data_IF_579603996545
#
_entry.id   IF_579603996545
#
_cell.length_a   1.000
_cell.length_b   1.000
_cell.length_c   1.000
_cell.angle_alpha   90.00
_cell.angle_beta   90.00
_cell.angle_gamma   90.00
#
_symmetry.space_group_name_H-M   'P 1'
#
loop_
_entity.id
_entity.type
_entity.pdbx_description
1 polymer ?
#
# COMPACT_ATOMS: atom_id res chain seq x y z
N UNK A 1 -22.37 -1.23 -3.04
CA UNK A 1 -20.61 -1.58 -3.01
C UNK A 1 -19.49 -0.23 -2.95
N UNK A 2 -18.78 -0.46 -2.27
CA UNK A 2 -18.18 0.90 -1.73
C UNK A 2 -16.74 0.76 -3.18
N UNK A 3 -16.46 1.72 -3.30
CA UNK A 3 -15.60 1.82 -4.57
C UNK A 3 -14.25 2.27 -3.91
N UNK A 4 -12.61 1.75 -4.32
CA UNK A 4 -11.12 2.53 -3.78
C UNK A 4 -11.47 3.24 -3.91
N UNK A 5 -10.67 4.19 -2.39
CA UNK A 5 -9.99 5.18 -2.96
C UNK A 5 -8.96 5.70 -4.26
N UNK A 6 -9.75 6.57 -4.89
CA UNK A 6 -8.36 7.22 -5.95
C UNK A 6 -7.52 8.23 -5.84
N UNK A 7 -7.55 8.57 -4.06
CA UNK A 7 -5.97 9.50 -4.10
C UNK A 7 -6.37 10.79 -4.79
N UNK A 8 -7.67 11.30 -5.26
CA UNK A 8 -8.12 12.50 -5.76
C UNK A 8 -7.93 13.82 -4.65
N UNK A 9 -7.76 13.84 -3.62
CA UNK A 9 -7.82 14.77 -2.29
C UNK A 9 -8.76 15.74 -2.28
N UNK A 10 -9.98 15.28 -3.32
CA UNK A 10 -11.40 15.88 -3.32
C UNK A 10 -12.01 15.91 -2.30
N UNK A 11 -11.76 15.33 -1.24
CA UNK A 11 -12.60 15.59 0.12
C UNK A 11 -11.35 16.46 1.28
N UNK A 12 -10.74 16.98 0.92
CA UNK A 12 -10.01 18.01 1.74
C UNK A 12 -10.51 18.94 0.61
N UNK A 13 -10.49 19.44 -0.78
CA UNK A 13 -10.45 20.69 -1.55
C UNK A 13 -11.40 20.83 -2.20
N UNK A 14 -12.28 19.79 -2.49
CA UNK A 14 -13.67 20.08 -3.40
C UNK A 14 -14.19 19.66 -2.55
N UNK A 15 -14.39 19.09 -1.86
CA UNK A 15 -16.14 18.57 -0.98
C UNK A 15 -15.43 18.55 0.76
N UNK A 16 -14.95 19.61 1.51
CA UNK A 16 -14.23 19.32 2.74
C UNK A 16 -15.19 18.21 3.66
N UNK A 17 -14.28 17.10 3.99
CA UNK A 17 -15.19 16.10 4.67
C UNK A 17 -16.13 15.17 4.04
N UNK A 18 -16.25 15.24 2.96
CA UNK A 18 -16.87 14.56 2.06
C UNK A 18 -16.61 13.81 0.76
N UNK A 19 -16.69 12.60 0.43
CA UNK A 19 -15.84 11.78 -0.59
C UNK A 19 -16.26 12.68 -1.98
N UNK A 20 -15.69 13.26 -2.65
CA UNK A 20 -16.39 13.15 -4.36
C UNK A 20 -17.09 11.98 -5.24
N UNK A 21 -16.19 11.02 -4.46
CA UNK A 21 -16.72 9.57 -5.27
C UNK A 21 -18.07 9.31 -5.10
N UNK A 22 -19.39 8.98 -5.94
CA UNK A 22 -20.73 9.20 -5.78
C UNK A 22 -20.90 7.45 -5.27
N UNK A 23 -20.93 7.09 -4.28
CA UNK A 23 -21.32 5.44 -3.57
C UNK A 23 -22.04 5.75 -2.01
N UNK A 24 -22.14 4.69 -1.29
CA UNK A 24 -22.83 4.68 -0.50
C UNK A 24 -21.65 5.14 0.60
N UNK A 25 -20.32 5.02 0.19
CA UNK A 25 -19.66 5.46 1.03
C UNK A 25 -18.97 6.60 1.24
N UNK A 26 -19.75 7.90 0.53
CA UNK A 26 -19.61 9.27 0.35
C UNK A 26 -19.23 9.86 1.15
N UNK A 27 -20.87 9.51 2.38
CA UNK A 27 -20.77 10.31 3.75
C UNK A 27 -20.00 9.51 4.86
N UNK A 28 -19.03 8.76 4.60
CA UNK A 28 -18.20 7.64 6.18
C UNK A 28 -17.33 8.65 6.90
N UNK A 29 -16.57 9.23 6.27
CA UNK A 29 -15.65 10.51 6.64
C UNK A 29 -16.84 11.12 7.82
N UNK A 30 -17.55 11.73 7.31
CA UNK A 30 -18.42 12.80 8.05
C UNK A 30 -19.76 12.00 8.92
N UNK A 31 -19.68 10.48 8.86
CA UNK A 31 -20.61 10.01 9.79
C UNK A 31 -19.86 9.79 11.28
N UNK A 32 -18.51 9.40 11.29
CA UNK A 32 -17.23 9.24 12.10
C UNK A 32 -18.00 9.97 13.67
N UNK A 33 -18.08 10.95 13.23
CA UNK A 33 -18.14 11.85 14.36
C UNK A 33 -19.89 11.87 15.29
N UNK A 34 -20.68 10.64 14.43
CA UNK A 34 -22.18 10.09 15.44
C UNK A 34 -21.20 9.19 16.06
N UNK A 35 -20.75 8.85 16.42
CA UNK A 35 -20.57 7.46 17.34
C UNK A 35 -19.01 7.79 17.91
N UNK A 36 -18.97 7.94 19.24
CA UNK A 36 -18.35 7.27 20.45
C UNK A 36 -16.94 6.14 20.39
N UNK A 37 -17.92 5.07 19.87
CA UNK A 37 -17.19 4.02 19.41
C UNK A 37 -17.29 2.89 18.30
N UNK A 38 -15.87 3.01 17.82
CA UNK A 38 -16.30 1.98 16.76
C UNK A 38 -15.80 0.89 16.49
N UNK A 39 -16.01 -0.53 16.21
CA UNK A 39 -15.51 -1.45 16.43
C UNK A 39 -15.38 -2.08 15.12
N UNK A 40 -13.98 -2.74 14.52
CA UNK A 40 -13.53 -3.28 13.53
C UNK A 40 -13.64 -4.51 13.53
N UNK A 41 -13.89 -5.46 13.44
CA UNK A 41 -13.89 -7.28 12.60
C UNK A 41 -13.11 -7.10 11.10
N UNK A 42 -11.88 -7.75 11.16
CA UNK A 42 -11.10 -7.67 10.15
C UNK A 42 -10.28 -8.87 9.99
N UNK A 43 -10.03 -9.63 8.52
CA UNK A 43 -9.61 -10.58 8.96
C UNK A 43 -8.04 -9.98 9.07
N UNK A 44 -6.71 -10.64 9.30
CA UNK A 44 -6.03 -10.48 9.54
C UNK A 44 -4.98 -10.54 8.15
N UNK A 45 -4.86 -9.62 7.30
CA UNK A 45 -4.07 -10.00 6.08
C UNK A 45 -2.75 -9.49 5.86
N UNK A 46 -1.37 -10.16 5.77
CA UNK A 46 0.47 -9.84 5.67
C UNK A 46 0.35 -8.52 6.70
N UNK A 47 0.36 -9.59 8.02
CA UNK A 47 0.11 -7.97 8.97
C UNK A 47 -0.68 -6.82 9.33
N UNK A 48 -1.84 -6.65 8.62
CA UNK A 48 -2.77 -5.56 8.40
C UNK A 48 -4.15 -5.86 7.90
N UNK A 49 -5.08 -4.96 7.58
CA UNK A 49 -6.14 -4.91 7.26
C UNK A 49 -6.25 -5.61 6.21
N UNK A 50 -7.48 -6.70 5.92
CA UNK A 50 -8.32 -6.88 4.89
C UNK A 50 -8.71 -5.83 3.84
N UNK A 51 -8.96 -6.07 2.95
CA UNK A 51 -9.14 -5.09 1.95
C UNK A 51 -10.15 -4.16 1.80
N UNK A 52 -11.12 -4.90 2.34
CA UNK A 52 -12.92 -4.33 2.48
C UNK A 52 -12.37 -3.21 3.67
N UNK A 53 -12.03 -3.42 5.04
CA UNK A 53 -11.62 -2.54 5.78
C UNK A 53 -11.00 -1.36 5.70
N UNK A 54 -9.43 -1.83 4.74
CA UNK A 54 -8.45 -0.53 3.83
C UNK A 54 -9.32 -0.09 3.52
N UNK A 55 -10.23 0.00 2.67
CA UNK A 55 -11.06 0.40 1.39
C UNK A 55 -12.32 1.75 2.39
N UNK A 56 -12.80 1.00 3.64
CA UNK A 56 -13.29 1.71 4.74
C UNK A 56 -12.38 3.20 5.15
N UNK A 57 -11.39 2.84 5.51
CA UNK A 57 -10.18 3.45 5.90
C UNK A 57 -9.58 4.35 5.25
N UNK A 58 -9.26 3.97 3.83
CA UNK A 58 -8.90 4.79 2.75
C UNK A 58 -9.98 5.80 2.48
N UNK A 59 -11.38 5.63 2.69
CA UNK A 59 -12.33 6.38 2.53
C UNK A 59 -12.82 7.76 3.37
N UNK A 60 -12.25 7.56 4.78
CA UNK A 60 -12.64 8.01 5.79
C UNK A 60 -11.61 9.41 5.82
N UNK A 61 -11.05 9.73 5.09
CA UNK A 61 -9.83 10.40 5.58
C UNK A 61 -10.44 11.72 5.13
N UNK A 62 -11.07 11.77 4.80
CA UNK A 62 -12.22 13.11 4.66
C UNK A 62 -12.64 13.31 5.86
N UNK A 63 -12.17 13.06 7.18
CA UNK A 63 -12.82 13.44 8.51
C UNK A 63 -11.52 14.09 9.23
N UNK A 64 -10.29 14.01 8.73
CA UNK A 64 -9.27 14.47 8.71
C UNK A 64 -9.41 16.35 7.94
N UNK A 65 -8.63 17.39 8.37
CA UNK A 65 -8.50 18.47 8.07
C UNK A 65 -7.94 18.82 6.56
N UNK A 66 -7.75 19.83 6.33
CA UNK A 66 -6.71 19.64 4.98
C UNK A 66 -5.30 20.58 5.38
N UNK A 67 -5.18 21.10 6.47
CA UNK A 67 -3.90 21.68 6.84
C UNK A 67 -3.26 20.73 7.76
N UNK A 68 -1.88 20.45 7.47
CA UNK A 68 -0.90 20.19 8.19
C UNK A 68 -0.62 21.09 9.55
N UNK A 69 -0.08 20.13 10.24
CA UNK A 69 0.51 20.47 11.82
C UNK A 69 1.49 19.64 11.94
N UNK A 70 2.38 19.94 12.83
CA UNK A 70 3.48 18.72 13.28
C UNK A 70 2.72 18.55 14.65
N UNK A 71 3.04 16.84 14.32
CA UNK A 71 2.84 15.82 16.02
C UNK A 71 4.32 15.38 15.82
N UNK A 72 4.96 15.29 17.44
CA UNK A 72 6.10 14.13 17.59
C UNK A 72 7.26 14.45 16.57
N UNK A 73 7.84 15.22 16.09
CA UNK A 73 8.28 15.61 14.91
C UNK A 73 7.93 15.39 13.84
N UNK A 74 6.36 14.51 13.85
CA UNK A 74 5.90 14.30 11.89
C UNK A 74 5.32 15.17 11.73
N UNK A 75 4.96 15.40 10.66
CA UNK A 75 3.73 16.09 9.76
C UNK A 75 2.88 15.56 9.51
N UNK A 76 1.79 16.14 9.60
CA UNK A 76 -0.16 14.94 10.04
C UNK A 76 -1.01 16.15 9.55
N UNK A 77 -2.12 15.65 9.22
CA UNK A 77 -2.98 16.62 8.89
C UNK A 77 -4.08 16.79 10.26
N UNK A 78 -4.00 18.12 9.82
CA UNK A 78 -5.14 18.72 11.53
C UNK A 78 -6.35 18.21 11.80
N UNK A 79 -7.08 18.13 12.98
CA UNK A 79 -8.29 17.94 12.85
C UNK A 79 -9.51 18.09 12.17
N UNK A 80 -10.42 18.08 11.51
CA UNK A 80 -11.21 18.72 11.20
C UNK A 80 -12.33 19.20 11.90
N UNK A 81 -12.96 18.06 12.80
CA UNK A 81 -13.75 18.03 13.82
C UNK A 81 -13.25 18.19 15.44
N UNK A 82 -14.01 19.10 16.06
CA UNK A 82 -13.70 18.59 17.89
C UNK A 82 -14.78 17.44 18.28
N UNK A 83 -14.20 15.88 17.51
CA UNK A 83 -14.56 14.83 18.14
C UNK A 83 -13.09 13.83 18.09
N UNK A 84 -13.69 12.91 18.84
CA UNK A 84 -12.94 12.02 18.94
C UNK A 84 -13.41 10.76 19.06
N UNK A 85 -13.11 9.22 19.08
CA UNK A 85 -13.76 7.87 19.04
C UNK A 85 -12.75 7.16 19.91
N UNK A 86 -13.43 5.91 20.40
CA UNK A 86 -12.23 5.03 20.76
C UNK A 86 -12.46 3.89 19.52
N UNK A 87 -11.69 2.92 19.39
CA UNK A 87 -11.26 2.50 18.59
C UNK A 87 -10.79 0.74 18.85
N UNK A 88 -11.91 -0.40 18.81
CA UNK A 88 -11.93 -1.45 19.30
C UNK A 88 -11.58 -2.10 17.79
N UNK A 89 -10.22 -3.02 17.89
CA UNK A 89 -10.25 -3.92 16.34
C UNK A 89 -9.86 -5.24 16.66
N UNK A 90 -10.72 -6.27 15.76
CA UNK A 90 -10.61 -7.88 16.22
C UNK A 90 -10.15 -7.99 15.37
N UNK A 91 -8.49 -8.37 15.10
CA UNK A 91 -8.64 -9.52 13.74
C UNK A 91 -8.85 -11.07 13.85
N UNK A 92 -9.18 -11.57 12.73
CA UNK A 92 -9.40 -13.03 13.12
C UNK A 92 -8.46 -13.69 11.90
N UNK A 93 -7.99 -14.88 12.29
CA UNK A 93 -6.92 -15.96 11.14
C UNK A 93 -5.91 -16.00 11.73
N UNK A 94 -5.53 -17.04 11.11
CA UNK A 94 -3.61 -17.58 11.17
C UNK A 94 -2.81 -16.36 11.48
N UNK A 95 -2.03 -15.66 11.77
CA UNK A 95 -1.29 -15.74 11.57
C UNK A 95 0.13 -15.52 13.00
N UNK A 96 1.24 -15.56 12.22
CA UNK A 96 2.60 -15.17 12.89
C UNK A 96 2.65 -13.95 13.68
N UNK A 97 3.41 -14.25 15.16
CA UNK A 97 3.00 -13.21 16.29
C UNK A 97 3.86 -11.69 15.53
N UNK A 98 4.94 -12.04 14.24
CA UNK A 98 5.65 -10.66 13.66
C UNK A 98 4.32 -10.15 13.16
N UNK A 99 3.52 -10.78 12.11
CA UNK A 99 2.41 -10.32 11.50
C UNK A 99 1.62 -9.41 12.67
N UNK A 100 1.18 -10.13 13.99
CA UNK A 100 0.58 -9.49 15.09
C UNK A 100 1.23 -8.05 15.30
N UNK A 101 2.01 -8.05 15.44
CA UNK A 101 2.70 -7.37 15.91
C UNK A 101 2.88 -6.04 14.66
N UNK A 102 3.27 -6.56 13.36
CA UNK A 102 3.20 -5.09 12.45
C UNK A 102 1.34 -4.37 12.57
N UNK A 103 0.59 -5.52 12.55
CA UNK A 103 -1.03 -5.18 13.05
C UNK A 103 -0.95 -4.16 14.35
N UNK A 104 -0.89 -4.34 15.43
CA UNK A 104 -0.45 -3.47 16.70
C UNK A 104 0.08 -2.15 15.60
N UNK A 105 1.17 -2.35 15.60
CA UNK A 105 2.00 -1.15 15.46
C UNK A 105 0.81 0.17 13.98
N UNK A 106 0.37 -0.71 12.92
CA UNK A 106 -0.14 -0.22 12.06
C UNK A 106 -1.68 0.74 12.29
N UNK A 107 -2.13 -0.43 13.75
CA UNK A 107 -3.54 0.55 14.13
C UNK A 107 -3.16 1.76 15.12
N UNK A 108 -1.87 1.35 15.76
CA UNK A 108 -1.20 3.05 16.37
C UNK A 108 -1.21 4.01 15.74
N UNK A 109 -0.64 3.58 14.14
CA UNK A 109 -0.39 4.57 13.16
C UNK A 109 -1.76 5.32 12.68
N UNK A 110 -2.77 4.61 12.76
CA UNK A 110 -3.91 4.91 12.51
C UNK A 110 -4.91 5.94 13.40
N UNK A 111 -4.68 5.27 14.44
CA UNK A 111 -4.96 5.54 15.46
C UNK A 111 -4.70 7.20 15.89
N UNK A 112 -3.31 7.48 15.54
CA UNK A 112 -2.78 8.94 15.53
C UNK A 112 -3.21 9.79 14.44
N UNK A 113 -3.29 8.90 12.95
CA UNK A 113 -4.00 9.49 12.23
C UNK A 113 -5.73 10.19 12.07
N UNK A 114 -6.38 9.47 12.58
CA UNK A 114 -7.36 10.14 13.17
C UNK A 114 -7.86 10.37 14.54
N UNK A 115 -6.77 10.81 15.44
CA UNK A 115 -7.32 11.21 16.89
C UNK A 115 -7.89 10.24 17.16
N UNK A 116 -7.56 9.08 17.51
CA UNK A 116 -8.63 8.10 18.24
C UNK A 116 -8.20 8.05 19.81
N UNK A 117 -8.87 8.27 20.44
CA UNK A 117 -8.82 9.03 22.01
C UNK A 117 -7.97 7.54 22.88
N UNK A 118 -8.74 6.47 22.35
CA UNK A 118 -8.60 4.99 22.74
C UNK A 118 -8.60 3.64 22.09
N UNK A 119 -7.15 2.96 22.04
CA UNK A 119 -7.68 1.58 20.81
C UNK A 119 -7.84 0.30 22.17
N UNK A 120 -7.81 -0.60 21.41
CA UNK A 120 -8.22 -2.04 21.98
C UNK A 120 -7.59 -2.97 20.32
N UNK A 121 -6.92 -3.78 20.33
CA UNK A 121 -6.30 -4.49 19.42
C UNK A 121 -6.42 -6.09 19.98
N UNK A 122 -7.60 -7.19 19.43
CA UNK A 122 -7.51 -8.45 19.95
C UNK A 122 -7.14 -9.08 18.85
N UNK A 123 -6.49 -10.55 18.94
CA UNK A 123 -6.60 -11.41 18.16
C UNK A 123 -7.92 -12.87 18.21
N UNK A 124 -8.19 -13.29 17.46
CA UNK A 124 -9.08 -14.40 17.68
C UNK A 124 -9.11 -15.23 16.19
N UNK A 125 -9.53 -16.78 16.51
CA UNK A 125 -9.03 -17.99 15.37
C UNK A 125 -9.83 -17.55 14.22
N UNK A 126 -10.90 -17.07 14.25
CA UNK A 126 -12.16 -16.70 13.16
C UNK A 126 -13.04 -16.09 13.16
N UNK A 127 -13.87 -15.81 12.27
CA UNK A 127 -14.69 -14.92 11.91
C UNK A 127 -15.90 -14.85 13.09
N UNK A 128 -16.30 -16.22 13.22
CA UNK A 128 -17.05 -16.55 14.64
C UNK A 128 -17.04 -16.07 15.71
N UNK A 129 -15.38 -16.26 16.50
CA UNK A 129 -15.17 -15.62 17.45
C UNK A 129 -15.06 -14.41 17.38
N UNK A 130 -14.80 -13.78 16.14
CA UNK A 130 -14.82 -11.92 16.45
C UNK A 130 -16.49 -11.65 16.67
N UNK A 131 -16.98 -12.16 15.73
CA UNK A 131 -18.43 -11.65 15.96
C UNK A 131 -19.50 -11.64 16.86
N UNK A 132 -19.04 -12.98 17.58
CA UNK A 132 -19.86 -13.67 18.84
C UNK A 132 -19.27 -12.89 19.81
N UNK A 133 -17.55 -12.20 19.84
CA UNK A 133 -17.22 -11.31 21.63
C UNK A 133 -17.87 -9.93 21.29
N UNK A 134 -18.21 -9.42 19.60
CA UNK A 134 -18.79 -8.11 19.78
C UNK A 134 -20.60 -8.31 19.81
N UNK A 135 -20.94 -9.36 19.19
CA UNK A 135 -22.16 -9.28 19.31
C UNK A 135 -23.22 -10.06 20.59
N UNK A 136 -22.58 -10.69 21.21
CA UNK A 136 -22.81 -12.25 21.89
C UNK A 136 -23.66 -13.14 21.17
N UNK A 137 -23.95 -12.75 20.10
CA UNK A 137 -24.91 -13.93 18.77
C UNK A 137 -23.94 -15.11 18.30
N UNK A 138 -24.15 -16.38 18.16
CA UNK A 138 -23.44 -17.12 17.06
C UNK A 138 -24.06 -17.28 16.08
N UNK A 139 -23.06 -17.04 14.90
CA UNK A 139 -23.36 -16.91 13.56
C UNK A 139 -23.75 -18.44 12.90
N UNK A 140 -24.70 -18.87 12.03
CA UNK A 140 -24.99 -19.49 11.45
C UNK A 140 -23.85 -19.70 10.32
N UNK A 141 -23.09 -20.75 9.72
CA UNK A 141 -22.11 -21.29 8.85
C UNK A 141 -22.71 -20.59 7.10
N UNK A 142 -23.46 -20.01 7.08
CA UNK A 142 -23.99 -19.65 5.63
C UNK A 142 -23.86 -18.17 5.24
N UNK A 143 -22.87 -17.45 6.42
CA UNK A 143 -22.74 -16.32 5.92
C UNK A 143 -21.25 -15.82 5.48
N UNK A 144 -20.24 -17.32 5.10
CA UNK A 144 -19.28 -17.45 4.38
C UNK A 144 -19.02 -17.25 3.14
N UNK A 145 -19.99 -16.63 2.32
CA UNK A 145 -19.64 -16.57 0.75
C UNK A 145 -18.63 -17.03 0.55
N UNK A 146 -18.24 -18.54 -0.45
CA UNK A 146 -16.67 -18.83 -1.06
C UNK A 146 -16.95 -18.16 -2.23
N UNK A 147 -15.63 -17.29 -2.39
CA UNK A 147 -15.54 -16.42 -3.96
C UNK A 147 -15.25 -18.23 -4.70
N UNK A 148 -16.12 -17.95 -5.92
CA UNK A 148 -15.46 -18.99 -6.48
C UNK A 148 -14.64 -18.40 -7.73
N UNK A 149 -13.21 -18.52 -7.90
CA UNK A 149 -12.48 -18.41 -8.89
C UNK A 149 -11.97 -19.88 -9.51
N UNK A 150 -12.56 -19.20 -11.08
CA UNK A 150 -12.39 -20.78 -11.92
C UNK A 150 -10.97 -20.16 -12.07
N UNK A 151 -9.96 -21.41 -12.19
CA UNK A 151 -8.66 -21.72 -12.38
C UNK A 151 -8.33 -21.83 -14.15
N UNK A 152 -8.56 -20.95 -14.79
CA UNK A 152 -8.31 -21.82 -16.36
C UNK A 152 -6.88 -22.20 -16.72
N UNK A 153 -6.90 -23.75 -17.56
CA UNK A 153 -5.57 -23.81 -18.00
C UNK A 153 -4.66 -23.00 -18.97
N UNK A 154 -3.47 -23.03 -18.52
CA UNK A 154 -2.18 -22.15 -18.79
C UNK A 154 -1.48 -23.25 -19.48
N UNK A 155 -1.08 -22.94 -20.96
CA UNK A 155 -0.06 -23.21 -21.50
C UNK A 155 1.29 -22.32 -21.37
N UNK A 156 1.98 -22.44 -20.32
CA UNK A 156 3.11 -21.97 -20.53
C UNK A 156 4.31 -21.62 -21.68
N UNK A 157 4.16 -20.11 -21.42
CA UNK A 157 5.23 -19.54 -22.26
C UNK A 157 6.80 -19.84 -21.39
N UNK A 158 7.75 -19.62 -22.75
CA UNK A 158 9.32 -20.11 -22.00
C UNK A 158 9.38 -18.47 -21.04
N UNK A 159 10.10 -18.56 -19.63
CA UNK A 159 10.62 -18.10 -19.33
C UNK A 159 11.55 -16.57 -19.64
N UNK A 160 11.65 -15.66 -20.29
CA UNK A 160 12.75 -14.56 -20.50
C UNK A 160 13.96 -14.72 -19.30
N UNK A 161 14.78 -14.44 -19.61
CA UNK A 161 15.75 -14.26 -18.91
C UNK A 161 16.15 -13.09 -18.51
N UNK A 162 16.51 -12.78 -17.31
CA UNK A 162 16.51 -11.09 -16.51
C UNK A 162 14.92 -10.45 -17.24
N UNK A 163 14.38 -11.00 -16.73
CA UNK A 163 12.73 -10.16 -16.82
C UNK A 163 12.63 -9.90 -15.44
N UNK A 164 12.29 -8.27 -15.69
CA UNK A 164 11.57 -6.81 -14.90
C UNK A 164 10.25 -7.20 -15.22
N UNK A 165 9.24 -6.92 -14.08
CA UNK A 165 7.84 -6.86 -14.09
C UNK A 165 7.87 -5.51 -12.76
N UNK A 166 7.36 -4.16 -13.88
CA UNK A 166 7.61 -3.04 -13.00
C UNK A 166 6.00 -2.44 -12.87
N UNK A 167 5.05 -2.40 -11.77
CA UNK A 167 3.76 -2.32 -11.53
C UNK A 167 3.82 -1.06 -10.93
N UNK A 168 3.45 -0.25 -11.80
CA UNK A 168 2.90 1.23 -11.13
C UNK A 168 1.11 1.06 -10.59
N UNK A 169 0.59 0.99 -9.11
CA UNK A 169 -0.08 0.68 -8.77
C UNK A 169 -0.67 1.76 -7.87
N UNK A 170 -0.88 2.83 -8.43
CA UNK A 170 -1.35 4.11 -8.32
C UNK A 170 -2.82 4.22 -8.87
N UNK A 171 -3.45 4.56 -8.33
CA UNK A 171 -4.95 4.75 -8.65
C UNK A 171 -5.22 6.05 -9.62
N UNK A 172 -4.13 6.58 -9.72
CA UNK A 172 -3.87 8.31 -10.49
C UNK A 172 -3.16 7.83 -11.47
N UNK A 173 -2.42 6.67 -11.80
CA UNK A 173 -1.78 5.92 -13.35
C UNK A 173 -0.65 7.01 -13.53
N UNK A 174 -0.32 7.07 -14.79
CA UNK A 174 0.52 8.02 -15.21
C UNK A 174 0.65 8.97 -14.15
N UNK A 175 -0.34 10.05 -13.79
CA UNK A 175 -0.33 11.25 -12.96
C UNK A 175 0.80 11.00 -12.04
N UNK A 176 1.01 9.93 -11.34
CA UNK A 176 1.75 9.30 -10.01
C UNK A 176 2.51 9.97 -9.80
N UNK A 177 2.93 10.34 -8.09
CA UNK A 177 4.41 10.05 -8.12
C UNK A 177 5.00 8.93 -8.29
N UNK A 178 4.66 7.44 -8.00
CA UNK A 178 4.73 5.79 -8.43
C UNK A 178 5.09 5.57 -9.44
N UNK A 179 4.18 6.83 -10.76
CA UNK A 179 4.83 6.57 -11.98
C UNK A 179 6.62 7.65 -12.52
N UNK A 180 6.37 8.35 -11.67
CA UNK A 180 7.98 9.42 -11.90
C UNK A 180 8.99 8.00 -11.40
N UNK A 181 8.67 7.44 -10.47
CA UNK A 181 9.67 6.16 -9.75
C UNK A 181 9.59 5.42 -10.30
N UNK A 182 8.48 4.54 -10.75
CA UNK A 182 9.01 3.66 -12.08
C UNK A 182 9.99 3.74 -12.75
N UNK A 183 9.92 5.10 -13.68
CA UNK A 183 10.39 5.78 -14.87
C UNK A 183 12.00 6.08 -14.15
N UNK A 184 12.59 6.22 -13.36
CA UNK A 184 13.49 6.53 -12.37
C UNK A 184 14.18 5.40 -12.52
N UNK A 185 13.41 4.15 -12.09
CA UNK A 185 14.45 3.03 -11.67
C UNK A 185 14.69 2.59 -12.94
N UNK A 186 13.73 2.38 -14.06
CA UNK A 186 14.23 1.88 -15.65
C UNK A 186 15.02 2.37 -15.84
N UNK A 187 15.31 3.96 -15.84
CA UNK A 187 16.40 4.81 -16.31
C UNK A 187 17.95 4.72 -15.44
N UNK A 188 17.76 4.17 -14.25
CA UNK A 188 18.82 3.81 -13.19
C UNK A 188 19.50 2.29 -13.97
N UNK A 189 18.41 1.86 -13.99
CA UNK A 189 18.63 0.42 -14.06
C UNK A 189 19.55 -0.05 -15.51
N UNK A 190 19.05 0.85 -16.56
CA UNK A 190 19.65 1.14 -18.27
C UNK A 190 20.68 1.53 -17.89
N UNK A 191 21.00 2.68 -16.56
CA UNK A 191 22.86 3.24 -16.82
C UNK A 191 23.89 2.37 -16.24
N UNK A 192 23.59 1.54 -15.49
CA UNK A 192 23.99 0.65 -14.00
C UNK A 192 24.52 -0.52 -14.36
N UNK A 193 23.63 -1.09 -15.45
CA UNK A 193 22.99 -2.62 -15.59
C UNK A 193 24.72 -2.84 -16.98
N UNK A 194 25.60 -3.98 -15.92
CA UNK A 194 26.79 -4.70 -17.19
C UNK A 194 25.98 -5.59 -18.19
N UNK A 195 24.77 -6.23 -18.10
CA UNK A 195 23.90 -6.83 -18.64
C UNK A 195 22.72 -6.74 -19.53
N UNK A 196 22.34 -7.39 -20.03
CA UNK A 196 20.81 -7.51 -20.94
C UNK A 196 19.94 -7.66 -20.28
N UNK A 197 18.56 -7.12 -19.89
CA UNK A 197 17.45 -7.54 -19.47
C UNK A 197 16.72 -6.63 -19.98
N UNK A 198 14.84 -7.24 -19.76
CA UNK A 198 13.93 -6.97 -20.10
C UNK A 198 13.10 -6.71 -19.07
N UNK A 199 12.37 -5.14 -19.32
CA UNK A 199 11.46 -4.65 -18.34
C UNK A 199 9.95 -4.28 -19.26
N UNK A 200 8.88 -4.58 -18.59
CA UNK A 200 7.61 -4.12 -18.66
C UNK A 200 7.38 -3.90 -17.65
N UNK A 201 6.39 -2.82 -18.18
CA UNK A 201 5.47 -2.26 -17.22
C UNK A 201 3.80 -2.38 -17.26
N UNK A 202 3.90 -2.67 -16.02
CA UNK A 202 1.94 -2.78 -16.00
C UNK A 202 1.30 -1.40 -15.09
N UNK A 203 0.53 -1.61 -15.15
CA UNK A 203 -0.79 -0.65 -14.15
C UNK A 203 -1.76 -1.67 -13.20
N UNK A 204 -1.63 -1.51 -11.92
CA UNK A 204 -2.91 -1.97 -11.86
C UNK A 204 -3.99 -1.03 -11.26
N UNK A 205 -4.52 -1.12 -11.64
CA UNK A 205 -5.96 -0.04 -12.08
C UNK A 205 -6.90 -0.20 -10.52
N UNK A 206 -7.48 1.09 -9.31
CA UNK A 206 -8.79 0.74 -8.78
C UNK A 206 -9.87 0.71 -8.99
N UNK A 207 -9.86 0.39 -10.83
CA UNK A 207 -11.30 0.40 -11.30
C UNK A 207 -11.79 -0.70 -11.60
N UNK A 208 -10.79 -2.11 -11.81
CA UNK A 208 -11.12 -3.10 -11.43
C UNK A 208 -9.57 -4.08 -10.74
N UNK A 209 -9.97 -5.37 -10.03
CA UNK A 209 -8.76 -6.44 -9.72
C UNK A 209 -8.64 -6.82 -11.10
N UNK A 210 -7.05 -7.23 -10.51
CA UNK A 210 -6.40 -8.39 -11.72
C UNK A 210 -7.29 -9.85 -11.83
N UNK A 211 -7.15 -9.87 -13.44
CA UNK A 211 -7.88 -11.58 -13.52
C UNK A 211 -6.23 -12.26 -13.32
N UNK A 212 -7.07 -13.78 -13.67
CA UNK A 212 -5.99 -14.93 -13.82
C UNK A 212 -4.87 -14.96 -14.43
N UNK A 213 -5.43 -14.41 -16.12
CA UNK A 213 -4.51 -14.41 -17.13
C UNK A 213 -3.03 -13.24 -16.39
N UNK A 214 -3.65 -11.87 -16.14
CA UNK A 214 -2.54 -11.50 -15.32
C UNK A 214 -1.58 -11.46 -13.97
N UNK A 215 -2.11 -12.56 -13.19
CA UNK A 215 -1.63 -13.19 -12.10
C UNK A 215 -0.48 -14.13 -12.79
N UNK A 216 -0.75 -14.92 -13.75
CA UNK A 216 -0.22 -16.07 -14.17
C UNK A 216 1.05 -15.49 -14.90
N UNK A 217 0.90 -14.19 -15.71
CA UNK A 217 2.20 -13.71 -16.29
C UNK A 217 2.87 -13.04 -15.27
N UNK A 218 2.59 -12.89 -14.13
CA UNK A 218 3.18 -12.25 -13.15
C UNK A 218 4.72 -13.45 -12.61
N UNK A 219 4.32 -14.88 -12.74
CA UNK A 219 5.03 -15.99 -12.16
C UNK A 219 6.42 -16.23 -13.33
N UNK A 220 5.90 -15.27 -14.35
CA UNK A 220 7.27 -15.37 -15.67
C UNK A 220 8.31 -14.39 -15.40
N UNK A 221 8.04 -13.20 -14.29
CA UNK A 221 9.47 -12.64 -14.32
C UNK A 221 10.27 -13.01 -13.11
N UNK A 222 11.27 -12.70 -13.43
CA UNK A 222 12.73 -12.64 -12.23
C UNK A 222 12.41 -12.05 -11.04
N UNK A 223 12.53 -10.96 -11.05
CA UNK A 223 11.71 -9.93 -10.11
C UNK A 223 10.57 -8.99 -10.46
N UNK A 224 9.74 -8.59 -9.50
CA UNK A 224 8.30 -7.98 -9.41
C UNK A 224 8.63 -6.66 -8.93
N UNK A 225 8.87 -5.75 -9.35
CA UNK A 225 8.66 -4.11 -8.38
C UNK A 225 7.17 -3.84 -8.64
N UNK A 226 7.20 -3.93 -7.40
CA UNK A 226 5.40 -3.08 -7.09
C UNK A 226 5.64 -1.30 -6.63
N UNK A 227 5.34 -0.68 -7.52
CA UNK A 227 5.22 0.71 -7.10
C UNK A 227 3.88 1.59 -6.51
N UNK A 228 4.13 2.23 -5.40
CA UNK A 228 2.36 2.86 -5.20
C UNK A 228 2.82 3.82 -4.02
N UNK A 229 1.86 4.78 -3.91
CA UNK A 229 1.72 5.75 -2.69
C UNK A 229 0.92 5.15 -1.39
N UNK A 230 1.35 5.89 -0.44
CA UNK A 230 0.87 5.19 1.11
C UNK A 230 -0.16 5.98 0.55
N UNK A 231 -1.66 4.89 1.92
CA UNK A 231 -2.61 5.43 2.61
C UNK A 231 -2.92 4.62 3.62
N UNK A 232 -3.07 5.58 4.48
CA UNK A 232 -3.41 5.78 5.91
C UNK A 232 -2.37 4.52 6.25
N UNK A 233 -1.08 4.92 6.61
CA UNK A 233 -0.25 4.10 7.14
C UNK A 233 0.17 2.49 6.26
N UNK A 234 -0.47 2.35 5.56
CA UNK A 234 -0.83 1.18 4.30
C UNK A 234 -0.76 1.20 3.18
N UNK A 235 -0.90 -0.16 2.62
CA UNK A 235 -1.48 0.04 1.27
C UNK A 235 -2.28 0.56 0.95
N UNK A 236 -3.01 0.91 -0.44
CA UNK A 236 -4.40 1.06 -0.73
C UNK A 236 -4.56 -0.19 -0.82
N UNK A 237 -5.81 -0.01 -0.75
CA UNK A 237 -7.08 -1.56 -0.32
C UNK A 237 -7.10 -1.83 -1.33
N UNK A 238 -7.05 -1.17 -2.96
CA UNK A 238 -7.20 -2.31 -3.91
C UNK A 238 -6.23 -2.85 -4.45
N UNK A 239 -4.61 -2.57 -3.98
CA UNK A 239 -3.42 -3.73 -3.70
C UNK A 239 -3.63 -4.56 -2.91
N UNK A 240 -4.06 -4.50 -1.49
CA UNK A 240 -4.70 -5.72 -1.00
C UNK A 240 -5.81 -6.61 -1.62
N UNK A 241 -6.72 -5.90 -2.51
CA UNK A 241 -7.30 -7.12 -3.04
C UNK A 241 -6.73 -7.91 -4.14
N UNK A 242 -5.71 -7.63 -4.96
CA UNK A 242 -5.22 -8.25 -5.93
C UNK A 242 -4.04 -8.84 -5.05
N UNK A 243 -3.14 -8.65 -4.34
CA UNK A 243 -2.56 -9.81 -3.09
C UNK A 243 -3.27 -10.83 -2.85
N UNK A 244 -4.38 -10.42 -2.38
CA UNK A 244 -5.25 -11.58 -1.84
C UNK A 244 -5.73 -12.64 -3.03
N UNK A 245 -5.94 -12.20 -4.42
CA UNK A 245 -6.43 -12.52 -5.62
C UNK A 245 -5.35 -13.61 -6.24
N UNK A 246 -4.40 -13.19 -5.99
CA UNK A 246 -2.92 -13.75 -6.41
C UNK A 246 -2.46 -14.95 -5.06
N UNK A 247 -2.70 -14.38 -4.07
CA UNK A 247 -2.44 -15.67 -2.99
C UNK A 247 -3.62 -16.83 -3.18
N UNK A 248 -5.07 -16.24 -3.16
CA UNK A 248 -5.79 -17.32 -3.15
C UNK A 248 -5.51 -18.46 -4.33
N UNK A 249 -5.22 -17.26 -5.88
CA UNK A 249 -5.11 -18.32 -7.15
C UNK A 249 -3.72 -19.26 -6.96
N UNK A 250 -2.76 -18.52 -6.86
CA UNK A 250 -1.58 -19.63 -6.74
C UNK A 250 -1.69 -20.90 -5.74
N UNK A 251 -2.11 -20.48 -4.28
CA UNK A 251 -2.81 -21.36 -3.33
C UNK A 251 -3.81 -22.54 -4.09
N UNK A 252 -4.63 -22.50 -4.81
CA UNK A 252 -5.40 -23.15 -5.68
C UNK A 252 -5.35 -23.64 -7.17
N UNK A 253 -3.94 -22.82 -7.31
CA UNK A 253 -3.32 -23.96 -8.78
C UNK A 253 -2.01 -24.83 -8.14
N UNK A 254 -1.68 -24.98 -6.90
CA UNK A 254 -0.56 -25.47 -6.00
C UNK A 254 -1.54 -26.37 -5.40
N UNK A 255 -2.35 -26.55 -5.01
CA UNK A 255 -3.51 -27.55 -5.07
C UNK A 255 -3.66 -28.87 -5.98
N UNK A 256 -4.02 -28.02 -6.96
CA UNK A 256 -4.44 -29.09 -8.15
C UNK A 256 -3.98 -29.20 -9.07
N UNK A 257 -2.42 -29.12 -9.15
CA UNK A 257 -1.19 -29.65 -10.09
C UNK A 257 -0.06 -29.44 -9.45
N UNK A 258 0.24 -30.77 -9.63
CA UNK A 258 1.64 -30.90 -9.91
C UNK A 258 2.96 -29.98 -9.64
N UNK A 259 3.75 -29.47 -8.54
CA UNK A 259 4.45 -28.36 -8.87
C UNK A 259 5.31 -28.65 -9.84
N UNK A 260 5.30 -28.50 -10.88
CA UNK A 260 5.99 -28.51 -12.30
C UNK A 260 6.70 -27.17 -12.64
N UNK A 261 7.06 -26.76 -13.96
CA UNK A 261 7.96 -25.12 -14.00
C UNK A 261 7.11 -23.96 -13.16
N UNK A 262 5.73 -23.64 -12.70
CA UNK A 262 5.08 -22.43 -12.35
C UNK A 262 6.27 -22.95 -10.82
N UNK A 263 5.72 -24.19 -10.07
CA UNK A 263 6.37 -23.66 -8.60
C UNK A 263 7.62 -23.28 -8.62
N UNK A 264 8.50 -23.91 -9.47
CA UNK A 264 9.73 -23.46 -9.80
C UNK A 264 10.01 -21.86 -10.04
N UNK A 265 9.41 -21.20 -10.68
CA UNK A 265 9.05 -19.89 -11.16
C UNK A 265 9.28 -18.96 -9.93
N UNK A 266 7.79 -19.41 -9.27
CA UNK A 266 7.57 -18.47 -8.06
C UNK A 266 8.58 -18.78 -7.00
N UNK A 267 9.22 -20.07 -7.20
CA UNK A 267 10.44 -19.56 -6.00
C UNK A 267 11.71 -19.30 -6.30
N UNK A 268 11.54 -18.98 -6.90
CA UNK A 268 12.69 -17.85 -8.13
C UNK A 268 12.85 -15.92 -7.69
N UNK A 269 11.03 -16.09 -8.56
CA UNK A 269 10.65 -14.91 -8.54
C UNK A 269 10.81 -13.90 -7.30
N UNK A 270 11.61 -12.54 -7.22
CA UNK A 270 11.43 -11.58 -6.10
C UNK A 270 10.46 -10.61 -6.10
N UNK A 271 9.98 -10.34 -5.43
CA UNK A 271 9.29 -9.09 -4.75
C UNK A 271 10.22 -7.92 -4.62
N UNK A 272 10.15 -6.82 -4.92
CA UNK A 272 10.80 -5.97 -4.48
C UNK A 272 9.75 -4.38 -4.62
N UNK A 273 9.40 -3.16 -3.82
CA UNK A 273 8.96 -2.65 -3.26
C UNK A 273 9.28 -1.10 -3.12
N UNK A 274 8.40 -0.33 -3.60
CA UNK A 274 8.92 1.35 -3.88
C UNK A 274 7.38 1.47 -3.54
N UNK A 275 7.33 2.35 -1.81
CA UNK A 275 6.55 3.11 -1.88
C UNK A 275 6.79 4.58 -1.29
N UNK A 276 5.79 5.50 -1.68
CA UNK A 276 6.32 6.58 -1.30
C UNK A 276 5.34 7.69 -0.74
N UNK A 277 5.42 8.27 0.25
CA UNK A 277 4.34 8.98 1.32
C UNK A 277 4.27 10.64 0.66
N UNK A 278 3.55 10.82 1.20
CA UNK A 278 3.41 12.67 1.02
C UNK A 278 3.49 13.56 2.74
N UNK A 279 3.95 12.08 3.58
CA UNK A 279 4.78 12.60 4.80
C UNK A 279 5.85 12.62 4.65
N UNK A 280 6.64 13.66 5.50
CA UNK A 280 8.00 13.67 5.71
C UNK A 280 9.01 12.70 5.45
N UNK A 281 8.71 11.53 6.52
CA UNK A 281 10.11 10.33 6.95
C UNK A 281 9.16 9.29 6.14
N UNK A 282 10.50 8.31 5.81
CA UNK A 282 10.21 6.95 4.55
C UNK A 282 9.79 6.67 5.74
N UNK A 283 10.13 6.10 6.92
CA UNK A 283 10.19 4.61 7.98
C UNK A 283 8.44 4.75 8.17
N UNK A 284 7.65 6.07 7.65
CA UNK A 284 6.09 5.48 7.49
C UNK A 284 5.85 4.56 6.31
N UNK A 285 6.38 4.49 5.28
CA UNK A 285 6.03 3.41 4.74
C UNK A 285 6.30 1.74 5.55
N UNK A 286 6.98 1.81 6.69
CA UNK A 286 7.31 0.17 6.96
C UNK A 286 5.77 -0.79 7.29
N UNK A 287 4.77 -0.35 7.73
CA UNK A 287 4.07 -1.30 7.35
C UNK A 287 3.49 -1.94 6.30
N UNK A 288 3.82 -1.32 5.36
CA UNK A 288 3.20 -1.24 3.95
C UNK A 288 4.48 -2.52 3.44
N UNK A 289 5.97 -1.62 3.70
CA UNK A 289 6.90 -3.09 3.07
C UNK A 289 6.92 -4.21 3.90
N UNK A 290 6.51 -4.31 5.62
CA UNK A 290 6.44 -5.69 5.90
C UNK A 290 5.29 -6.48 5.42
N UNK A 291 4.20 -5.95 5.39
CA UNK A 291 2.99 -6.44 4.64
C UNK A 291 3.50 -7.25 2.98
N UNK A 292 3.89 -6.79 2.62
CA UNK A 292 4.68 -7.02 1.22
C UNK A 292 5.24 -8.55 1.49
N UNK A 293 5.97 -7.80 2.16
CA UNK A 293 7.71 -9.14 2.88
C UNK A 293 6.38 -10.54 3.48
N UNK A 294 5.67 -10.35 4.39
CA UNK A 294 5.01 -11.35 5.07
C UNK A 294 4.11 -11.99 3.46
N UNK A 295 3.26 -11.47 2.59
CA UNK A 295 2.75 -11.56 1.19
C UNK A 295 3.86 -12.20 0.49
N UNK A 296 4.81 -12.17 0.37
CA UNK A 296 6.25 -12.56 -0.71
C UNK A 296 6.34 -14.15 0.10
N UNK A 297 6.91 -14.06 1.29
CA UNK A 297 6.78 -15.47 1.66
C UNK A 297 5.62 -16.00 1.79
N UNK A 298 4.74 -15.92 1.83
CA UNK A 298 3.31 -16.32 2.03
C UNK A 298 3.10 -17.37 0.33
N UNK A 299 3.11 -17.02 -0.30
CA UNK A 299 2.86 -17.09 -1.92
C UNK A 299 4.47 -17.53 -2.06
N UNK A 300 5.00 -17.89 -1.73
CA UNK A 300 6.31 -18.64 -2.06
C UNK A 300 7.72 -17.89 -2.84
N UNK A 301 7.28 -16.28 -3.05
CA UNK A 301 8.21 -15.45 -3.57
C UNK A 301 9.46 -15.52 -2.43
N UNK A 302 10.73 -14.90 -3.31
CA UNK A 302 11.30 -14.54 -2.10
C UNK A 302 11.27 -13.15 -2.53
N UNK A 303 11.88 -12.49 -1.25
CA UNK A 303 11.52 -10.55 -0.67
C UNK A 303 13.32 -10.43 -1.15
N UNK A 304 13.00 -9.36 -2.17
CA UNK A 304 13.80 -8.98 -2.43
C UNK A 304 14.38 -7.19 -1.90
N UNK A 305 13.60 -6.20 -1.33
CA UNK A 305 13.93 -4.80 -0.78
C UNK A 305 12.63 -4.09 -0.83
N UNK A 306 12.45 -3.49 0.15
CA UNK A 306 11.45 -2.42 0.29
C UNK A 306 12.30 -0.82 0.37
N UNK A 307 11.72 -0.19 -0.35
CA UNK A 307 12.55 1.41 -0.05
C UNK A 307 10.79 1.79 0.19
N UNK A 308 11.01 2.46 1.30
CA UNK A 308 10.22 4.11 1.47
C UNK A 308 10.68 5.21 2.06
N UNK A 309 9.92 6.13 0.87
CA UNK A 309 10.38 7.72 0.65
C UNK A 309 9.64 8.49 0.77
N UNK A 310 9.65 8.87 2.29
CA UNK A 310 9.50 10.59 2.55
C UNK A 310 9.11 11.03 2.02
N UNK A 311 8.20 12.34 1.88
CA UNK A 311 8.09 13.49 0.88
C UNK A 311 8.17 13.22 -0.60
N UNK A 312 7.97 12.43 -0.91
CA UNK A 312 8.09 11.91 -2.32
C UNK A 312 7.70 12.52 -3.28
N UNK A 313 6.44 13.25 -3.68
CA UNK A 313 5.59 13.59 -4.22
C UNK A 313 7.02 14.88 -4.68
N UNK A 314 7.34 15.12 -3.51
CA UNK A 314 8.39 17.22 -4.04
C UNK A 314 9.45 16.74 -4.99
N UNK A 315 9.87 15.29 -5.40
CA UNK A 315 11.03 14.59 -6.05
C UNK A 315 9.96 14.73 -7.95
N UNK A 316 9.41 14.82 -7.84
CA UNK A 316 8.32 14.25 -8.90
C UNK A 316 7.95 15.13 -10.18
N UNK A 317 8.72 16.69 -9.75
CA UNK A 317 8.49 17.38 -10.53
C UNK A 317 9.13 17.07 -12.08
N UNK A 318 8.83 17.00 -13.34
CA UNK A 318 9.79 16.69 -14.36
C UNK A 318 10.50 17.22 -15.00
N UNK A 319 10.68 19.14 -14.25
CA UNK A 319 11.71 19.85 -14.68
C UNK A 319 13.18 19.67 -13.45
N UNK A 320 12.87 18.65 -12.97
CA UNK A 320 14.16 18.71 -11.41
C UNK A 320 14.72 17.35 -12.28
N UNK A 321 16.42 17.73 -11.79
CA UNK A 321 16.75 16.57 -12.08
C UNK A 321 17.10 16.36 -10.66
N UNK A 322 17.00 14.98 -10.26
CA UNK A 322 17.29 14.56 -8.78
C UNK A 322 18.55 14.61 -8.66
N UNK A 323 19.62 14.19 -9.79
CA UNK A 323 21.26 14.17 -9.28
C UNK A 323 21.96 15.59 -9.71
N UNK A 324 21.09 16.91 -9.90
CA UNK A 324 21.34 17.82 -9.38
C UNK A 324 21.04 18.72 -7.87
N UNK A 325 20.36 17.75 -7.72
CA UNK A 325 19.74 18.80 -6.19
C UNK A 325 20.03 17.94 -5.07
N UNK A 326 21.05 18.53 -4.30
CA UNK A 326 21.49 18.09 -2.70
C UNK A 326 20.63 17.34 -1.92
N UNK A 327 19.37 18.13 -1.70
CA UNK A 327 18.41 17.98 -0.91
C UNK A 327 17.75 15.95 -1.74
N UNK A 328 18.04 15.93 -2.74
CA UNK A 328 17.40 14.69 -3.24
C UNK A 328 18.45 13.82 -3.21
N UNK A 329 19.71 13.91 -2.95
CA UNK A 329 20.88 13.02 -3.32
C UNK A 329 20.85 11.62 -2.34
N UNK A 330 19.72 11.68 -1.04
CA UNK A 330 20.01 10.69 -0.34
C UNK A 330 18.77 9.54 -1.03
N UNK A 331 18.04 10.19 -1.32
CA UNK A 331 16.46 9.38 -1.76
C UNK A 331 16.96 9.00 -3.38
N UNK A 332 17.84 9.49 -4.42
CA UNK A 332 18.87 8.92 -5.50
C UNK A 332 19.70 7.78 -5.11
N UNK A 333 20.65 8.08 -4.08
CA UNK A 333 21.95 7.12 -3.74
C UNK A 333 20.92 5.55 -3.44
N UNK A 334 19.73 5.67 -2.32
CA UNK A 334 19.01 4.77 -1.88
C UNK A 334 18.12 4.08 -3.56
N UNK A 335 17.84 4.83 -4.64
CA UNK A 335 17.59 4.22 -5.72
C UNK A 335 18.34 3.54 -6.55
N UNK A 336 19.35 3.95 -6.21
CA UNK A 336 20.81 3.18 -6.94
C UNK A 336 21.12 1.88 -6.19
N UNK A 337 21.26 1.68 -4.90
CA UNK A 337 21.53 0.65 -4.14
C UNK A 337 20.21 0.04 -4.43
N UNK A 338 19.01 -0.30 -4.60
CA UNK A 338 17.70 -0.76 -4.66
C UNK A 338 17.95 -1.48 -6.17
N UNK A 339 18.38 -0.55 -7.14
CA UNK A 339 18.48 -0.84 -8.65
C UNK A 339 19.65 -2.07 -8.60
N UNK A 340 21.23 -1.97 -7.99
CA UNK A 340 21.77 -3.08 -7.90
C UNK A 340 21.30 -3.84 -7.22
N UNK A 341 20.52 -4.15 -6.27
CA UNK A 341 20.04 -5.29 -5.45
C UNK A 341 19.16 -6.10 -6.84
N UNK A 342 17.95 -5.27 -7.62
CA UNK A 342 17.37 -6.16 -8.27
C UNK A 342 17.92 -6.52 -9.32
N UNK A 343 18.88 -5.80 -10.26
CA UNK A 343 20.35 -6.56 -10.71
C UNK A 343 21.24 -7.61 -10.91
N UNK A 344 21.68 -7.47 -9.65
CA UNK A 344 22.41 -8.48 -9.21
C UNK A 344 22.28 -8.78 -7.64
N UNK A 345 21.50 -9.51 -7.56
CA UNK A 345 20.67 -10.32 -6.39
C UNK A 345 21.65 -11.12 -5.54
N UNK A 346 21.78 -11.17 -5.16
CA UNK A 346 22.52 -12.25 -3.83
C UNK A 346 21.96 -12.97 -2.81
N UNK A 347 21.55 -14.01 -2.60
CA UNK A 347 21.10 -14.77 -1.70
C UNK A 347 21.71 -14.93 -0.58
N UNK A 348 22.87 -14.70 -0.43
CA UNK A 348 23.80 -15.04 0.76
C UNK A 348 23.97 -13.55 1.48
N UNK A 349 23.22 -12.34 1.09
CA UNK A 349 23.47 -11.20 1.72
C UNK A 349 21.85 -11.00 2.08
N UNK A 350 22.22 -10.76 3.34
CA UNK A 350 20.86 -10.14 4.03
C UNK A 350 21.03 -8.76 3.70
N UNK A 351 19.78 -8.23 3.24
CA UNK A 351 19.14 -7.27 2.38
C UNK A 351 18.37 -6.46 2.86
N UNK A 352 18.53 -5.14 3.59
CA UNK A 352 17.53 -4.46 4.66
C UNK A 352 16.79 -3.31 3.82
N UNK A 353 15.26 -3.66 4.08
CA UNK A 353 14.95 -2.26 3.88
C UNK A 353 15.28 -1.35 3.90
N UNK A 354 15.41 -0.36 3.18
CA UNK A 354 15.21 1.53 3.15
C UNK A 354 14.45 2.54 3.44
N UNK A 355 14.86 3.16 4.00
CA UNK A 355 13.56 3.98 4.25
C UNK A 355 14.72 5.43 4.30
N UNK A 356 14.09 6.26 3.10
CA UNK A 356 14.90 7.63 2.58
C UNK A 356 13.83 8.82 2.47
N UNK A 357 14.45 10.24 2.88
CA UNK A 357 14.30 11.11 2.62
C UNK A 357 14.89 12.45 2.21
N UNK A 358 14.22 13.24 1.67
CA UNK A 358 15.26 14.60 1.50
C UNK A 358 15.63 15.40 2.55
N UNK A 359 16.92 16.47 2.47
CA UNK A 359 16.98 16.93 3.21
C UNK A 359 16.36 18.39 3.94
N UNK A 360 15.26 18.59 4.58
CA UNK A 360 14.39 19.31 4.38
C UNK A 360 13.92 19.35 6.27
N UNK A 361 13.94 20.70 6.44
CA UNK A 361 13.49 20.88 7.92
C UNK A 361 11.61 20.74 8.16
N UNK A 362 11.46 20.16 9.26
CA UNK A 362 9.72 19.99 9.29
C UNK A 362 8.87 20.48 9.25
N UNK A 363 9.12 22.04 9.76
CA UNK A 363 8.50 23.23 10.07
C UNK A 363 8.57 23.88 8.50
N UNK A 364 9.63 23.54 7.67
CA UNK A 364 9.75 24.43 5.93
C UNK A 364 8.85 23.38 5.18
N UNK A 365 8.60 21.89 5.83
CA UNK A 365 7.84 20.74 4.70
C UNK A 365 6.56 21.27 5.21
N UNK A 366 6.26 21.30 6.38
CA UNK A 366 4.69 21.84 6.91
C UNK A 366 4.60 22.87 5.92
N UNK A 367 5.07 24.09 6.37
CA UNK A 367 4.61 25.45 5.60
C UNK A 367 4.56 24.97 4.13
N UNK A 368 5.28 24.50 3.48
CA UNK A 368 5.19 24.12 1.94
C UNK A 368 3.66 23.16 1.74
N UNK A 369 3.49 22.28 2.25
CA UNK A 369 2.56 21.53 2.16
C UNK A 369 0.72 22.27 2.10
N UNK A 370 1.52 23.05 3.47
CA UNK A 370 0.09 24.20 3.57
C UNK A 370 -0.11 25.04 2.54
N UNK A 371 0.80 25.76 1.86
CA UNK A 371 1.03 26.47 1.05
C UNK A 371 0.26 25.25 -0.39
N UNK A 372 0.40 24.49 -0.42
CA UNK A 372 -0.02 24.14 -1.98
C UNK A 372 -1.38 23.72 -1.50
N UNK A 373 -2.05 23.50 -0.12
CA UNK A 373 -3.60 22.85 0.12
C UNK A 373 -4.06 24.57 -0.18
N UNK A 374 -3.29 25.20 0.03
CA UNK A 374 -4.32 26.62 0.22
C UNK A 374 -4.40 26.95 -1.40
N UNK A 375 -3.75 26.95 -2.08
CA UNK A 375 -3.52 26.97 -3.62
C UNK A 375 -4.92 26.51 -4.23
N UNK A 376 -4.84 25.40 -3.54
CA UNK A 376 -6.04 24.20 -4.16
C UNK A 376 -7.08 24.06 -3.56
N UNK A 377 -7.17 25.11 -2.78
CA UNK A 377 -8.67 25.45 -1.90
C UNK A 377 -9.10 26.69 -2.44
N UNK A 378 -8.31 27.98 -2.84
CA UNK A 378 -8.16 29.02 -3.50
C UNK A 378 -8.95 28.77 -5.05
N UNK A 379 -8.35 28.21 -5.69
CA UNK A 379 -8.74 27.38 -7.01
C UNK A 379 -10.11 26.43 -6.92
N UNK A 380 -10.71 26.05 -5.87
CA UNK A 380 -12.34 25.54 -6.14
C UNK A 380 -12.85 26.56 -5.33
N UNK A 381 -12.71 27.47 -4.44
CA UNK A 381 -13.48 28.42 -4.09
C UNK A 381 -14.04 29.23 -4.70
N UNK A 382 -13.23 29.75 -6.00
CA UNK A 382 -13.48 30.86 -7.36
C UNK A 382 -14.25 30.05 -7.96
N UNK A 383 -14.80 28.80 -7.83
CA UNK A 383 -15.81 28.36 -8.97
C UNK A 383 -17.18 28.78 -8.41
#
# INVERSE_FOLDING_TARGET
NMKPCTGCAGCWIVSPGQCVTKDKAQNYAKNLIKYDTITIISRLSYGGFSYKIKRFLDRCVGYLGTYMHIVDNDVRHTKRYDHTFKLNVIFYGQASEDEKETARSLVDAVCKNYYVSNSNVEFVASFKNAYTLVTGKRVDEDLLASTDITIPKHQLEEKPKNSIAIINASPKGKRAASEFYSNKLIEICEKISCQEFNIDKFYWSSARPINSDEIMKFTMYDSIILCFGLYVDGMPSHIIENLQRIDYYLYEYMRNHTLGEIGKNIKNTRLYVVSNSGLLHGNQSKHAIESLEYFSNKVGFKWGQGIGIGAGPLYTNPHMDMFAIDEARHVYAALVEFCNNILYPDDNKEIKNLYTMGHMDVDDYMNLLNSIWEKGLKKHQKI
#
